data_IF_311613251175
#
_entry.id   IF_311613251175
#
_cell.length_a   1.000
_cell.length_b   1.000
_cell.length_c   1.000
_cell.angle_alpha   90.00
_cell.angle_beta   90.00
_cell.angle_gamma   90.00
#
_symmetry.space_group_name_H-M   'P 1'
#
loop_
_entity.id
_entity.type
_entity.pdbx_description
1 polymer ?
#
# COMPACT_ATOMS: atom_id res chain seq x y z
N UNK A 1 21.01 -56.18 -44.17
CA UNK A 1 21.18 -57.59 -43.49
C UNK A 1 20.48 -57.40 -42.05
N UNK A 2 19.89 -58.04 -41.74
CA UNK A 2 19.57 -58.95 -40.35
C UNK A 2 20.36 -59.14 -39.33
N UNK A 3 19.78 -59.26 -38.12
CA UNK A 3 18.38 -60.10 -37.78
C UNK A 3 18.10 -59.50 -35.83
N UNK A 4 17.05 -59.65 -35.92
CA UNK A 4 16.36 -60.54 -34.94
C UNK A 4 16.74 -60.92 -33.54
N UNK A 5 15.72 -60.71 -33.15
CA UNK A 5 15.25 -61.11 -31.06
C UNK A 5 15.58 -62.00 -30.73
N UNK A 6 15.70 -62.05 -29.53
CA UNK A 6 14.54 -62.49 -28.96
C UNK A 6 14.51 -62.44 -27.30
N UNK A 7 13.29 -62.14 -26.92
CA UNK A 7 12.61 -62.41 -25.89
C UNK A 7 12.91 -63.12 -24.46
N UNK A 8 13.01 -62.90 -23.28
CA UNK A 8 12.46 -64.29 -21.92
C UNK A 8 11.06 -63.55 -21.08
N UNK A 9 10.24 -64.00 -20.61
CA UNK A 9 9.47 -63.98 -19.18
C UNK A 9 10.10 -64.99 -18.55
N UNK A 10 9.65 -64.76 -17.39
CA UNK A 10 9.59 -65.54 -16.53
C UNK A 10 8.85 -64.62 -14.91
N UNK A 11 7.43 -65.61 -14.73
CA UNK A 11 6.28 -65.30 -14.21
C UNK A 11 6.77 -65.69 -12.31
N UNK A 12 5.60 -65.03 -11.87
CA UNK A 12 5.05 -65.96 -10.67
C UNK A 12 6.21 -65.53 -9.21
N UNK A 13 5.22 -64.87 -8.29
CA UNK A 13 3.98 -65.30 -7.14
C UNK A 13 3.62 -64.64 -6.27
N UNK A 14 2.14 -65.17 -6.30
CA UNK A 14 1.42 -64.22 -5.28
C UNK A 14 1.42 -64.55 -4.50
N UNK A 15 1.04 -63.53 -3.22
CA UNK A 15 1.16 -64.06 -1.76
C UNK A 15 -0.19 -63.05 -1.48
N UNK A 16 -1.52 -63.54 -1.25
CA UNK A 16 -2.29 -63.05 -0.61
C UNK A 16 -2.74 -63.33 0.77
N UNK A 17 -2.54 -62.05 1.66
CA UNK A 17 -3.05 -62.57 2.93
C UNK A 17 -3.94 -61.44 3.33
N UNK A 18 -5.37 -61.75 3.52
CA UNK A 18 -6.38 -60.85 4.09
C UNK A 18 -6.06 -60.53 5.13
N UNK A 19 -6.67 -59.52 5.75
CA UNK A 19 -6.67 -59.01 7.41
C UNK A 19 -7.64 -57.82 6.91
N UNK A 20 -9.32 -58.07 7.65
CA UNK A 20 -10.22 -56.86 7.77
C UNK A 20 -9.60 -56.20 8.43
N UNK A 21 -10.37 -54.70 8.34
CA UNK A 21 -10.07 -53.58 8.92
C UNK A 21 -11.26 -52.40 8.78
N UNK A 22 -12.04 -52.08 9.18
CA UNK A 22 -13.14 -51.12 8.64
C UNK A 22 -12.67 -50.12 8.22
N UNK A 23 -13.43 -49.54 7.26
CA UNK A 23 -13.81 -48.49 6.29
C UNK A 23 -14.35 -47.15 7.37
N UNK A 24 -13.19 -46.11 7.28
CA UNK A 24 -13.78 -44.98 8.14
C UNK A 24 -13.83 -43.54 6.66
N UNK A 25 -15.26 -43.50 6.68
CA UNK A 25 -14.86 -42.69 5.62
C UNK A 25 -14.83 -41.18 5.92
N UNK A 26 -14.03 -40.44 5.36
CA UNK A 26 -14.17 -39.06 6.00
C UNK A 26 -15.10 -37.91 5.94
N UNK A 27 -15.55 -37.90 6.72
CA UNK A 27 -16.91 -36.47 7.28
C UNK A 27 -16.19 -35.58 6.44
N UNK A 28 -16.90 -35.02 5.50
CA UNK A 28 -16.57 -33.36 5.05
C UNK A 28 -17.41 -33.05 6.23
N UNK A 29 -16.33 -31.72 6.73
CA UNK A 29 -16.15 -30.67 7.96
C UNK A 29 -16.25 -29.41 6.77
N UNK A 30 -17.70 -29.11 6.37
CA UNK A 30 -18.00 -27.51 6.14
C UNK A 30 -18.23 -27.01 7.27
N UNK A 31 -17.49 -26.67 7.91
CA UNK A 31 -17.53 -25.04 8.85
C UNK A 31 -17.27 -24.28 8.35
N UNK A 32 -17.65 -22.95 8.37
CA UNK A 32 -16.91 -21.64 7.98
C UNK A 32 -16.28 -21.12 8.89
N UNK A 33 -14.82 -20.53 8.74
CA UNK A 33 -14.00 -20.32 9.66
C UNK A 33 -14.23 -19.09 10.24
N UNK A 34 -15.27 -19.09 11.28
CA UNK A 34 -15.55 -17.85 12.75
C UNK A 34 -14.27 -16.79 12.47
N UNK A 35 -13.77 -15.92 12.43
CA UNK A 35 -12.49 -14.94 12.69
C UNK A 35 -13.14 -14.56 14.33
N UNK A 36 -12.51 -15.44 15.11
CA UNK A 36 -12.59 -15.03 16.35
C UNK A 36 -11.17 -14.72 16.26
N UNK A 37 -11.14 -13.16 16.47
CA UNK A 37 -10.21 -12.43 16.89
C UNK A 37 -10.09 -12.44 18.71
N UNK A 38 -9.19 -13.93 18.87
CA UNK A 38 -8.12 -14.20 20.49
C UNK A 38 -7.56 -12.43 20.61
N UNK A 39 -7.65 -11.70 20.83
CA UNK A 39 -7.02 -10.78 21.28
C UNK A 39 -6.33 -11.09 22.89
N UNK A 40 -5.51 -10.90 23.32
CA UNK A 40 -4.95 -11.29 24.10
C UNK A 40 -5.71 -10.36 25.78
N UNK A 41 -6.35 -11.15 26.50
CA UNK A 41 -7.34 -10.50 27.62
C UNK A 41 -6.61 -9.16 28.41
N UNK A 42 -8.00 -8.54 27.63
CA UNK A 42 -8.47 -7.17 28.45
C UNK A 42 -8.21 -7.77 29.84
N UNK A 43 -7.93 -6.60 30.73
CA UNK A 43 -8.39 -6.75 32.15
C UNK A 43 -9.55 -5.76 32.16
N UNK A 44 -10.47 -6.61 32.75
CA UNK A 44 -12.13 -6.57 33.10
C UNK A 44 -11.76 -5.03 33.49
N UNK A 45 -12.32 -3.82 32.57
CA UNK A 45 -12.38 -2.20 32.63
C UNK A 45 -14.26 -2.34 33.80
N UNK A 46 -13.48 -2.21 35.32
CA UNK A 46 -14.99 -2.00 35.99
C UNK A 46 -15.98 -1.10 34.97
N UNK A 47 -17.06 -1.06 34.89
CA UNK A 47 -17.44 0.44 34.31
C UNK A 47 -17.34 1.58 36.19
N UNK A 48 -16.68 2.40 35.56
CA UNK A 48 -16.70 3.50 36.51
C UNK A 48 -17.63 4.47 35.59
N UNK A 49 -18.97 5.23 36.11
CA UNK A 49 -19.65 5.96 35.28
C UNK A 49 -18.77 7.57 36.01
N UNK A 50 -17.83 8.12 34.83
CA UNK A 50 -17.52 9.12 35.10
C UNK A 50 -18.70 10.16 34.60
N UNK A 51 -19.21 10.76 35.75
CA UNK A 51 -20.05 11.76 35.74
C UNK A 51 -19.40 13.36 34.67
N UNK A 52 -19.49 13.47 33.84
CA UNK A 52 -19.73 14.83 33.16
C UNK A 52 -18.80 15.17 33.07
N UNK A 53 -18.00 15.77 31.50
CA UNK A 53 -17.99 16.41 31.12
C UNK A 53 -18.62 16.34 29.58
N UNK A 54 -19.46 17.05 28.97
CA UNK A 54 -20.22 17.08 27.78
C UNK A 54 -18.82 17.61 27.37
N UNK A 55 -18.13 16.62 26.05
CA UNK A 55 -17.08 16.65 25.69
C UNK A 55 -18.33 17.40 23.94
N UNK A 56 -17.76 17.61 23.06
CA UNK A 56 -18.08 17.70 21.81
C UNK A 56 -19.31 16.45 21.08
N UNK A 57 -20.49 16.91 21.00
CA UNK A 57 -21.59 15.32 21.16
C UNK A 57 -20.94 14.58 19.79
N UNK A 58 -21.09 13.67 20.30
CA UNK A 58 -21.00 12.36 19.25
C UNK A 58 -22.42 12.06 18.65
N UNK A 59 -22.75 12.68 17.25
CA UNK A 59 -23.93 12.27 16.53
C UNK A 59 -23.34 11.09 15.79
N UNK A 60 -23.73 9.55 16.50
CA UNK A 60 -23.77 8.40 15.09
C UNK A 60 -22.23 7.81 15.20
N UNK A 61 -21.29 8.66 16.08
CA UNK A 61 -19.98 7.79 16.45
C UNK A 61 -18.85 8.82 15.43
N UNK A 62 -19.25 10.31 14.92
CA UNK A 62 -18.84 11.48 14.86
C UNK A 62 -18.91 12.56 15.39
N UNK A 63 -17.34 13.20 15.50
CA UNK A 63 -17.41 14.61 15.98
C UNK A 63 -17.65 15.47 15.57
N UNK A 64 -18.46 16.08 15.58
CA UNK A 64 -18.55 17.60 15.20
C UNK A 64 -19.10 18.64 16.60
N UNK A 65 -18.25 19.72 16.80
CA UNK A 65 -18.42 21.28 17.36
C UNK A 65 -19.72 21.60 17.44
N UNK A 66 -20.77 20.99 16.79
CA UNK A 66 -22.42 22.05 16.91
C UNK A 66 -23.70 20.85 16.57
N UNK A 67 -24.43 21.62 16.92
CA UNK A 67 -25.83 20.51 17.09
C UNK A 67 -26.22 20.44 15.74
N UNK A 68 -25.59 21.15 14.74
CA UNK A 68 -26.32 21.18 13.38
C UNK A 68 -25.96 20.07 12.44
N UNK A 69 -26.42 19.58 11.57
CA UNK A 69 -26.08 18.54 10.58
C UNK A 69 -24.80 19.35 9.55
N UNK A 70 -23.79 18.64 10.05
CA UNK A 70 -22.56 19.07 9.24
C UNK A 70 -22.78 18.31 7.88
N UNK A 71 -21.79 20.17 7.24
CA UNK A 71 -21.91 19.86 5.35
C UNK A 71 -21.28 18.22 5.11
N UNK A 72 -21.84 18.30 4.39
CA UNK A 72 -21.07 16.96 3.37
C UNK A 72 -20.61 16.86 1.96
N UNK A 73 -19.87 16.52 0.87
CA UNK A 73 -20.00 15.82 -0.02
C UNK A 73 -20.47 14.94 -0.61
N UNK A 74 -20.80 13.97 0.12
CA UNK A 74 -21.19 12.87 -0.22
C UNK A 74 -22.34 12.38 1.20
N UNK A 75 -23.00 11.27 0.45
CA UNK A 75 -23.98 11.18 0.79
C UNK A 75 -23.96 10.44 2.67
N UNK A 76 -24.23 10.79 3.75
CA UNK A 76 -23.58 9.97 4.92
C UNK A 76 -23.57 8.59 4.72
N UNK A 77 -24.98 8.42 4.80
CA UNK A 77 -25.22 6.99 4.43
C UNK A 77 -24.42 5.92 3.85
N UNK A 78 -23.64 6.70 3.37
CA UNK A 78 -22.53 5.69 2.51
C UNK A 78 -21.56 5.84 3.22
N UNK A 79 -21.17 6.04 4.55
CA UNK A 79 -20.23 6.21 5.07
C UNK A 79 -20.65 4.68 6.51
N UNK A 80 -20.01 3.59 6.25
CA UNK A 80 -19.64 2.69 7.09
C UNK A 80 -19.23 2.13 7.79
N UNK A 81 -19.65 1.28 8.87
CA UNK A 81 -18.73 0.80 10.34
C UNK A 81 -17.38 -0.18 9.74
N UNK A 82 -16.42 0.18 9.85
CA UNK A 82 -15.18 -0.87 9.94
C UNK A 82 -14.96 -1.52 10.76
N UNK A 83 -15.46 -1.75 12.32
CA UNK A 83 -15.22 -2.00 13.39
C UNK A 83 -15.19 -1.31 14.49
N UNK A 84 -13.58 -1.03 14.19
CA UNK A 84 -13.23 -0.49 15.24
C UNK A 84 -13.68 0.90 15.69
N UNK A 85 -13.75 1.62 17.05
CA UNK A 85 -13.98 2.50 16.95
C UNK A 85 -13.06 3.93 16.71
N UNK A 86 -13.42 5.12 16.84
CA UNK A 86 -12.33 6.22 16.55
C UNK A 86 -10.76 6.16 17.79
N UNK A 87 -9.58 6.00 16.70
CA UNK A 87 -8.76 5.45 17.35
C UNK A 87 -8.30 4.12 17.51
N UNK A 88 -9.10 3.41 17.28
CA UNK A 88 -9.20 2.07 17.51
C UNK A 88 -8.04 1.13 16.95
N UNK A 89 -7.81 1.54 15.84
CA UNK A 89 -6.37 0.93 14.86
C UNK A 89 -5.43 2.66 15.75
N UNK A 90 -4.67 2.83 16.60
CA UNK A 90 -3.80 3.56 17.20
C UNK A 90 -2.78 4.05 15.67
N UNK A 91 -3.39 5.84 15.58
CA UNK A 91 -2.32 6.50 14.99
C UNK A 91 -1.25 6.82 15.45
N UNK A 92 0.05 6.62 14.59
CA UNK A 92 1.29 7.42 15.28
C UNK A 92 1.26 8.83 15.38
N UNK A 93 1.21 8.96 16.62
CA UNK A 93 1.40 10.61 17.26
C UNK A 93 3.12 11.08 17.05
N UNK A 94 3.86 10.32 18.00
CA UNK A 94 4.94 10.69 18.10
C UNK A 94 6.42 9.59 17.36
N UNK A 95 6.20 9.75 16.16
CA UNK A 95 7.24 7.95 15.54
C UNK A 95 8.87 8.49 15.90
N UNK A 96 9.21 7.46 16.26
CA UNK A 96 10.44 7.37 16.61
C UNK A 96 11.38 6.63 14.69
N UNK A 97 12.37 6.75 14.71
CA UNK A 97 13.36 6.44 13.42
C UNK A 97 14.37 5.77 14.13
N UNK A 98 14.81 4.72 13.24
CA UNK A 98 16.24 3.92 13.61
C UNK A 98 16.80 4.26 12.06
N UNK A 99 17.93 3.60 11.94
CA UNK A 99 19.29 3.69 10.70
C UNK A 99 18.77 2.11 10.41
N UNK A 100 19.07 2.27 8.76
CA UNK A 100 18.72 0.97 8.07
C UNK A 100 19.16 -0.37 8.49
N UNK A 101 20.47 -0.26 9.44
CA UNK A 101 21.43 -1.44 9.99
C UNK A 101 20.62 -1.99 11.20
N UNK A 102 19.96 -1.09 12.06
CA UNK A 102 19.09 -1.33 13.51
C UNK A 102 17.46 -2.36 12.36
N UNK A 103 17.09 -1.46 11.10
CA UNK A 103 15.87 -2.14 10.84
C UNK A 103 16.10 -3.14 9.97
N UNK A 104 17.77 -3.79 9.58
CA UNK A 104 17.50 -5.08 9.11
C UNK A 104 17.86 -6.11 10.00
N UNK A 105 17.59 -5.94 11.25
CA UNK A 105 17.57 -6.71 12.21
C UNK A 105 16.24 -7.43 12.20
N UNK A 106 15.16 -6.74 11.76
CA UNK A 106 14.14 -7.48 11.68
C UNK A 106 13.05 -7.04 9.97
N UNK A 107 13.71 -6.26 9.50
CA UNK A 107 13.14 -6.54 8.09
C UNK A 107 13.73 -7.51 7.41
N UNK A 108 13.38 -8.06 6.04
CA UNK A 108 14.12 -8.70 5.14
C UNK A 108 14.51 -7.37 3.51
N UNK A 109 15.42 -8.06 2.72
CA UNK A 109 15.28 -6.92 1.89
C UNK A 109 13.99 -6.68 1.12
N UNK A 110 13.37 -7.62 0.95
CA UNK A 110 12.09 -7.71 0.17
C UNK A 110 10.80 -6.95 0.83
N UNK A 111 11.18 -6.74 2.14
CA UNK A 111 10.13 -5.99 2.91
C UNK A 111 9.78 -4.61 2.08
N UNK A 112 8.20 -4.91 2.37
CA UNK A 112 7.55 -3.60 1.76
C UNK A 112 7.52 -2.75 2.34
N UNK A 113 8.11 -1.49 2.07
CA UNK A 113 8.30 0.07 2.70
C UNK A 113 8.00 1.10 2.00
N UNK A 114 6.89 1.63 2.56
CA UNK A 114 6.58 3.59 1.83
C UNK A 114 7.61 4.21 2.34
N UNK A 115 7.87 4.91 0.81
CA UNK A 115 8.86 6.15 1.02
C UNK A 115 8.53 7.30 0.59
N UNK A 116 8.77 8.17 1.58
CA UNK A 116 8.28 9.96 1.29
C UNK A 116 9.55 10.65 1.30
N UNK A 117 9.89 11.29 0.04
CA UNK A 117 11.18 11.87 -0.35
C UNK A 117 10.74 13.52 -0.17
N UNK A 118 11.60 14.21 0.81
CA UNK A 118 11.94 15.88 0.76
C UNK A 118 12.52 16.13 0.09
N UNK A 119 12.70 17.49 0.09
CA UNK A 119 13.72 18.16 -0.89
C UNK A 119 15.60 17.43 0.47
N UNK A 120 15.15 17.72 1.59
CA UNK A 120 16.35 17.24 1.98
C UNK A 120 16.49 15.94 3.10
N UNK A 121 15.40 15.54 3.25
CA UNK A 121 15.06 14.08 3.86
C UNK A 121 14.20 13.61 3.39
N UNK A 122 14.57 11.99 3.37
CA UNK A 122 14.28 10.72 3.29
C UNK A 122 13.54 10.21 4.56
N UNK A 123 12.19 9.61 4.42
CA UNK A 123 11.61 9.05 5.31
C UNK A 123 11.35 7.52 4.95
N UNK A 124 11.19 6.64 6.10
CA UNK A 124 11.02 5.30 5.37
C UNK A 124 9.99 4.59 6.53
N UNK A 125 9.08 4.27 6.02
CA UNK A 125 7.68 3.92 6.80
C UNK A 125 7.43 2.24 6.04
N UNK A 126 7.93 1.28 7.12
CA UNK A 126 7.61 -0.20 7.08
C UNK A 126 5.47 -0.54 6.96
N UNK A 127 5.44 -1.01 5.88
CA UNK A 127 4.10 -2.02 5.92
C UNK A 127 3.96 -2.41 6.92
N UNK A 128 4.93 -3.68 7.60
CA UNK A 128 5.01 -4.17 8.40
C UNK A 128 4.35 -3.41 9.86
N UNK A 129 4.59 -1.91 10.06
CA UNK A 129 4.01 -0.84 11.03
C UNK A 129 2.70 -0.50 10.85
N UNK A 130 2.81 0.16 9.14
CA UNK A 130 1.63 0.91 8.48
C UNK A 130 0.17 -0.07 8.88
N UNK A 131 0.11 -1.17 8.55
CA UNK A 131 -0.59 -2.01 8.59
C UNK A 131 -1.59 -2.18 10.03
N UNK A 132 -0.90 -2.07 11.06
CA UNK A 132 -1.33 -2.01 11.79
C UNK A 132 -1.93 -0.57 12.77
N UNK A 133 -1.21 0.61 12.01
CA UNK A 133 -1.30 1.70 12.70
C UNK A 133 -1.97 2.44 11.40
N UNK A 134 -2.07 2.37 10.27
CA UNK A 134 -2.74 3.26 9.26
C UNK A 134 -2.44 4.48 9.06
N UNK A 135 -1.82 5.10 9.72
CA UNK A 135 -1.76 6.79 10.02
C UNK A 135 -0.55 7.08 10.79
N UNK A 136 0.35 7.93 10.25
CA UNK A 136 1.40 8.68 11.38
C UNK A 136 1.41 9.86 10.88
N UNK A 137 1.61 10.64 12.43
CA UNK A 137 1.46 12.27 12.09
C UNK A 137 2.96 12.68 12.08
N UNK A 138 4.00 13.14 11.04
CA UNK A 138 4.85 13.79 11.13
C UNK A 138 5.27 14.75 10.86
N UNK A 139 7.03 15.08 11.15
CA UNK A 139 7.63 16.38 10.25
C UNK A 139 8.82 15.84 9.11
N UNK A 140 8.53 16.26 8.65
CA UNK A 140 9.37 16.02 7.18
C UNK A 140 10.19 17.44 6.65
N UNK A 141 11.52 17.65 7.28
CA UNK A 141 12.21 18.76 6.47
C UNK A 141 11.53 20.05 7.30
N UNK A 142 10.98 20.18 8.31
CA UNK A 142 10.41 20.75 8.88
C UNK A 142 8.86 21.27 8.51
N UNK A 143 8.26 20.72 7.80
CA UNK A 143 7.03 20.52 7.24
C UNK A 143 6.48 19.36 8.20
N UNK A 144 4.76 19.43 8.50
CA UNK A 144 3.93 18.75 8.78
C UNK A 144 3.04 17.67 7.78
N UNK A 145 3.49 16.05 7.62
CA UNK A 145 3.20 15.28 7.25
C UNK A 145 2.25 14.20 7.66
N UNK A 146 0.99 13.78 7.04
CA UNK A 146 0.39 12.71 7.22
C UNK A 146 0.57 11.39 6.68
N UNK A 147 1.02 10.65 6.89
CA UNK A 147 1.54 9.14 6.51
C UNK A 147 0.49 8.28 6.32
N UNK A 148 -0.11 7.96 5.27
CA UNK A 148 -1.51 7.15 5.40
C UNK A 148 -0.79 5.78 4.80
N UNK A 149 -1.32 4.61 5.37
CA UNK A 149 -2.10 3.56 4.49
C UNK A 149 -3.04 2.80 4.66
N UNK A 150 -3.62 2.30 3.59
CA UNK A 150 -5.18 1.90 3.90
C UNK A 150 -4.45 0.48 2.96
N UNK A 151 -4.82 -0.69 3.99
CA UNK A 151 -4.73 -2.30 3.91
C UNK A 151 -5.63 -2.90 2.85
N UNK A 152 -7.37 -2.52 2.93
CA UNK A 152 -7.95 -2.55 2.05
C UNK A 152 -8.02 -2.22 0.18
N UNK A 153 -7.21 -1.12 0.16
CA UNK A 153 -6.83 -0.26 -0.90
C UNK A 153 -5.15 -0.68 -1.43
N UNK A 154 -5.03 -1.48 -0.79
CA UNK A 154 -3.26 -1.44 -0.84
C UNK A 154 -2.65 0.01 -1.55
N UNK A 155 -3.20 0.88 -0.70
CA UNK A 155 -2.96 2.58 -1.08
C UNK A 155 -2.08 2.85 0.60
N UNK A 156 -0.64 3.57 -0.61
CA UNK A 156 -0.09 3.90 0.59
C UNK A 156 0.04 5.86 0.24
N UNK A 157 0.05 6.74 0.74
CA UNK A 157 -0.56 7.75 0.56
C UNK A 157 0.52 9.19 1.76
N UNK A 158 0.97 9.87 1.13
CA UNK A 158 1.06 10.80 2.27
C UNK A 158 0.48 12.53 1.52
N UNK A 159 0.38 13.35 2.73
CA UNK A 159 -0.12 14.71 2.65
C UNK A 159 0.71 15.44 3.08
N UNK A 160 0.58 17.01 2.66
CA UNK A 160 0.98 18.01 3.23
C UNK A 160 -0.53 17.95 4.87
N UNK A 161 -0.36 17.70 6.32
CA UNK A 161 -1.18 17.81 7.20
C UNK A 161 -1.16 19.77 7.49
N UNK A 162 -0.86 20.61 6.50
CA UNK A 162 -1.44 21.97 6.59
C UNK A 162 -2.23 22.28 5.61
N UNK A 163 -3.40 22.62 6.25
CA UNK A 163 -4.62 23.35 5.07
C UNK A 163 -4.86 24.97 5.72
N UNK A 164 -4.72 25.87 4.74
CA UNK A 164 -5.72 27.22 4.91
C UNK A 164 -5.30 27.75 6.14
N UNK A 165 -3.30 27.65 6.37
CA UNK A 165 -2.86 27.94 7.11
C UNK A 165 -2.81 27.57 8.78
N UNK A 166 -3.64 26.13 8.69
CA UNK A 166 -4.36 24.97 10.00
C UNK A 166 -3.35 24.02 9.55
N UNK A 167 -2.29 23.37 10.56
CA UNK A 167 -1.82 21.99 11.21
C UNK A 167 -2.86 21.54 11.82
N UNK A 168 -3.01 20.24 11.13
CA UNK A 168 -3.90 19.20 11.44
C UNK A 168 -3.47 17.99 11.83
N UNK A 169 -3.59 17.11 12.57
CA UNK A 169 -3.77 15.99 13.26
C UNK A 169 -4.58 14.60 13.09
N UNK A 170 -3.96 14.08 11.94
CA UNK A 170 -5.06 12.82 12.06
C UNK A 170 -5.11 11.66 12.72
N UNK A 171 -6.58 11.25 12.77
CA UNK A 171 -6.50 9.80 13.39
C UNK A 171 -7.37 8.82 12.10
N UNK A 172 -7.64 7.59 13.04
CA UNK A 172 -8.65 6.57 12.37
C UNK A 172 -10.06 6.57 12.80
N UNK A 173 -10.44 6.86 12.00
CA UNK A 173 -12.09 6.81 12.23
C UNK A 173 -12.92 5.82 12.80
N UNK A 174 -12.46 4.52 12.29
CA UNK A 174 -13.23 3.40 12.43
C UNK A 174 -14.08 2.58 11.40
N UNK A 175 -14.17 4.05 10.26
CA UNK A 175 -15.28 4.32 9.49
C UNK A 175 -14.39 3.93 7.65
N UNK A 176 -15.18 3.51 6.85
CA UNK A 176 -15.10 3.37 5.51
C UNK A 176 -15.96 4.06 4.75
N UNK A 177 -15.54 4.41 3.47
CA UNK A 177 -16.28 4.76 2.44
C UNK A 177 -15.94 4.22 1.28
N UNK A 178 -16.19 3.49 0.54
CA UNK A 178 -16.12 2.78 -1.11
C UNK A 178 -15.19 2.04 -0.30
N UNK A 179 -14.98 1.05 0.80
CA UNK A 179 -13.83 0.78 1.28
C UNK A 179 -12.79 0.97 1.27
N UNK A 180 -12.35 2.21 1.41
CA UNK A 180 -11.27 3.17 1.67
C UNK A 180 -11.73 3.94 3.03
N UNK A 181 -10.19 3.86 3.54
CA UNK A 181 -10.23 4.66 5.22
C UNK A 181 -10.52 6.14 5.18
N UNK A 182 -11.77 5.99 6.10
CA UNK A 182 -11.75 7.61 6.61
C UNK A 182 -11.19 8.01 7.73
N UNK A 183 -10.33 8.90 7.32
CA UNK A 183 -9.88 9.78 8.33
C UNK A 183 -10.76 10.54 8.80
N UNK A 184 -10.05 11.16 10.81
CA UNK A 184 -10.40 12.34 10.70
C UNK A 184 -9.75 13.49 11.38
N UNK A 185 -9.47 14.66 11.34
CA UNK A 185 -9.13 15.62 11.74
C UNK A 185 -8.96 15.54 12.93
N UNK A 186 -8.30 15.89 14.38
CA UNK A 186 -8.24 16.06 15.79
C UNK A 186 -8.78 17.54 16.18
N UNK A 187 -8.54 18.11 15.42
CA UNK A 187 -8.44 20.07 15.50
C UNK A 187 -10.28 19.92 15.77
N UNK A 188 -11.03 19.88 14.70
CA UNK A 188 -12.02 20.03 13.89
C UNK A 188 -13.08 19.10 14.11
N UNK A 189 -12.90 17.63 13.73
CA UNK A 189 -13.48 16.69 14.14
C UNK A 189 -13.93 16.47 12.54
N UNK A 190 -13.60 17.16 11.24
CA UNK A 190 -13.80 16.55 10.08
C UNK A 190 -13.21 15.18 9.60
N UNK A 191 -14.09 14.71 8.87
CA UNK A 191 -13.89 13.37 7.95
C UNK A 191 -13.25 13.37 6.85
N UNK A 192 -12.43 13.11 6.51
CA UNK A 192 -11.33 12.73 5.33
C UNK A 192 -11.29 11.35 4.33
N UNK A 193 -11.27 11.60 3.13
CA UNK A 193 -11.50 10.04 2.38
C UNK A 193 -9.32 9.95 2.41
N UNK A 194 -9.03 9.08 2.82
CA UNK A 194 -7.66 8.91 2.30
C UNK A 194 -7.05 8.37 0.98
N UNK A 195 -8.03 8.32 0.21
CA UNK A 195 -7.66 8.02 -0.90
C UNK A 195 -7.00 9.32 -1.93
N UNK A 196 -8.34 10.38 -1.65
CA UNK A 196 -8.38 11.33 -2.09
C UNK A 196 -7.46 12.58 -1.75
N UNK A 197 -7.66 12.40 -0.15
CA UNK A 197 -6.73 13.70 0.82
C UNK A 197 -8.42 14.57 1.03
N UNK A 198 -9.83 14.24 0.09
CA UNK A 198 -10.39 15.15 0.47
C UNK A 198 -11.43 15.25 1.82
N UNK A 199 -11.65 16.29 2.59
CA UNK A 199 -12.42 16.96 3.19
C UNK A 199 -13.97 16.30 3.10
N UNK A 200 -14.66 15.22 3.50
CA UNK A 200 -16.06 15.22 3.46
C UNK A 200 -17.00 15.08 3.96
N UNK A 201 -16.54 15.65 5.31
CA UNK A 201 -18.26 15.56 6.20
C UNK A 201 -17.65 16.35 7.39
N UNK A 202 -18.02 17.37 7.60
CA UNK A 202 -17.60 18.16 8.77
C UNK A 202 -18.55 19.48 8.83
N UNK A 203 -17.27 20.42 9.50
CA UNK A 203 -17.93 22.12 9.31
C UNK A 203 -16.90 22.67 8.72
N UNK A 204 -15.83 22.28 8.85
CA UNK A 204 -14.72 22.84 7.85
C UNK A 204 -14.15 22.21 7.19
N UNK A 205 -13.26 22.72 5.95
CA UNK A 205 -12.55 22.58 5.02
C UNK A 205 -13.01 21.08 4.24
N UNK A 206 -14.52 20.87 4.20
CA UNK A 206 -15.52 20.26 3.25
C UNK A 206 -15.28 21.07 2.00
N UNK A 207 -14.80 19.78 1.41
CA UNK A 207 -15.07 20.11 -0.50
C UNK A 207 -13.57 20.66 -0.87
N UNK A 208 -12.64 20.77 0.71
CA UNK A 208 -11.06 20.95 0.13
C UNK A 208 -10.30 19.26 -0.04
N UNK A 209 -8.99 19.62 -0.56
CA UNK A 209 -8.16 18.49 -0.55
C UNK A 209 -6.38 19.33 0.11
N UNK A 210 -6.43 17.72 0.65
CA UNK A 210 -4.86 17.89 1.46
C UNK A 210 -3.83 17.86 0.17
N UNK A 211 -3.12 18.46 0.21
CA UNK A 211 -2.17 18.61 -1.10
C UNK A 211 -1.34 17.29 -0.88
N UNK A 212 -0.76 16.65 -2.36
CA UNK A 212 -0.17 15.41 -1.92
C UNK A 212 1.17 15.72 -1.76
N UNK A 213 2.06 14.55 -1.15
CA UNK A 213 3.22 14.74 -1.03
C UNK A 213 3.97 13.24 -1.56
N UNK A 214 4.82 13.32 -2.32
CA UNK A 214 5.64 12.33 -3.39
C UNK A 214 5.67 10.89 -2.44
N UNK A 215 5.19 9.69 -3.06
CA UNK A 215 4.90 8.35 -2.25
C UNK A 215 5.38 7.65 -3.30
N UNK A 216 6.42 6.37 -2.90
CA UNK A 216 6.22 5.20 -3.28
C UNK A 216 6.08 4.17 -2.71
N UNK A 217 5.96 3.14 -3.26
CA UNK A 217 6.03 1.71 -2.48
C UNK A 217 7.45 1.00 -3.05
N UNK A 218 8.14 0.17 -2.55
CA UNK A 218 9.17 0.23 -2.48
C UNK A 218 9.63 -1.27 -1.88
N UNK A 219 10.84 -2.37 -1.85
CA UNK A 219 11.15 -3.19 -1.53
C UNK A 219 12.26 -2.03 -0.18
N UNK A 220 12.83 -3.14 0.32
CA UNK A 220 13.78 -2.24 1.53
C UNK A 220 15.21 -2.50 1.43
N UNK A 221 15.71 -2.97 0.36
CA UNK A 221 17.20 -3.37 -0.09
C UNK A 221 17.09 -2.49 -0.92
N UNK A 222 15.94 -2.03 -1.96
CA UNK A 222 16.32 -0.47 -2.82
C UNK A 222 16.38 0.52 -2.64
N UNK A 223 15.98 0.77 -0.97
CA UNK A 223 15.76 2.19 -0.63
C UNK A 223 17.11 2.30 0.03
N UNK A 224 17.61 1.32 0.90
CA UNK A 224 18.77 0.79 1.54
C UNK A 224 20.01 1.36 0.35
N UNK A 225 19.85 0.98 -0.58
CA UNK A 225 20.65 1.01 -1.76
C UNK A 225 20.65 2.74 -2.19
N UNK A 226 19.63 3.24 -2.17
CA UNK A 226 19.13 4.56 -2.98
C UNK A 226 19.43 5.74 -2.18
N UNK A 227 19.24 5.34 -0.98
CA UNK A 227 18.60 6.36 0.15
C UNK A 227 19.25 5.82 1.48
N UNK A 228 20.97 5.67 1.38
CA UNK A 228 21.11 4.62 2.81
C UNK A 228 21.52 5.79 4.13
N UNK A 229 21.26 7.26 3.96
CA UNK A 229 21.03 7.84 5.58
C UNK A 229 19.74 7.91 5.63
N UNK A 230 18.13 7.82 4.87
CA UNK A 230 17.38 8.00 5.61
C UNK A 230 16.85 7.00 6.83
N UNK A 231 15.91 7.74 7.19
CA UNK A 231 15.28 7.09 8.56
C UNK A 231 14.40 6.29 8.38
N UNK A 232 14.25 5.20 9.29
CA UNK A 232 13.44 3.87 9.04
C UNK A 232 12.56 4.29 9.98
N UNK A 233 11.29 4.15 9.95
CA UNK A 233 10.16 4.03 11.25
C UNK A 233 10.46 3.04 12.21
N UNK A 234 10.63 3.38 13.60
CA UNK A 234 11.14 2.13 14.24
C UNK A 234 9.77 1.89 15.01
N UNK A 235 9.91 0.11 15.29
CA UNK A 235 8.78 -0.68 16.06
C UNK A 235 8.40 -0.01 17.46
N UNK A 236 9.46 0.91 18.07
CA UNK A 236 9.22 1.54 18.81
C UNK A 236 7.71 2.52 18.97
N UNK A 237 6.73 2.36 18.83
CA UNK A 237 5.30 2.82 18.13
C UNK A 237 4.71 3.75 19.97
N UNK A 238 5.39 2.71 21.03
CA UNK A 238 4.61 3.23 22.29
C UNK A 238 3.33 2.27 22.10
N UNK A 239 2.89 1.43 21.67
CA UNK A 239 2.25 0.09 21.17
C UNK A 239 2.54 -0.96 20.75
N UNK A 240 2.19 -2.16 21.60
CA UNK A 240 2.05 -3.37 21.77
C UNK A 240 1.61 -4.01 20.15
N UNK A 241 1.92 -4.52 19.20
CA UNK A 241 1.65 -5.17 17.74
C UNK A 241 2.56 -6.10 17.37
N UNK A 242 1.94 -7.30 16.61
CA UNK A 242 2.85 -7.97 16.40
C UNK A 242 3.48 -7.87 14.63
N UNK A 243 4.04 -6.45 14.98
CA UNK A 243 4.79 -6.49 13.21
C UNK A 243 5.28 -7.52 12.07
N UNK A 244 5.35 -7.12 11.53
CA UNK A 244 5.33 -8.50 10.69
C UNK A 244 4.34 -9.53 10.17
N UNK A 245 3.73 -9.49 11.10
CA UNK A 245 2.27 -10.08 10.96
C UNK A 245 1.16 -9.63 10.27
N UNK A 246 1.00 -10.21 9.49
CA UNK A 246 -0.33 -9.42 8.56
C UNK A 246 -1.48 -9.92 8.95
N UNK A 247 -2.55 -8.94 9.66
CA UNK A 247 -3.95 -9.38 9.78
C UNK A 247 -4.90 -9.56 8.68
N UNK A 248 -4.79 -9.29 7.47
CA UNK A 248 -5.25 -9.65 6.29
C UNK A 248 -4.72 -10.50 4.87
N UNK A 249 -4.28 -11.66 5.92
CA UNK A 249 -3.84 -12.94 4.59
C UNK A 249 -4.77 -13.47 3.52
N UNK A 250 -4.29 -13.12 2.31
CA UNK A 250 -4.32 -13.54 1.35
C UNK A 250 -6.10 -12.50 0.86
N UNK A 251 -5.67 -11.65 1.77
CA UNK A 251 -6.53 -10.00 0.88
C UNK A 251 -6.88 -10.56 -0.40
N UNK A 252 -5.42 -9.94 -1.06
CA UNK A 252 -4.84 -9.30 -2.20
C UNK A 252 -5.09 -10.61 -3.60
N UNK A 253 -5.74 -11.86 -3.05
CA UNK A 253 -6.15 -12.68 -3.90
C UNK A 253 -6.90 -12.53 -5.27
N UNK A 254 -6.23 -12.52 -6.33
CA UNK A 254 -7.54 -12.00 -7.41
C UNK A 254 -8.77 -12.02 -7.40
N UNK A 255 -9.24 -13.33 -6.95
CA UNK A 255 -10.89 -14.03 -6.84
C UNK A 255 -11.47 -13.25 -5.68
N UNK A 256 -10.79 -12.55 -4.64
CA UNK A 256 -11.62 -12.17 -3.66
C UNK A 256 -12.66 -10.65 -4.03
N UNK A 257 -13.08 -10.74 -3.24
CA UNK A 257 -14.03 -9.59 -2.99
C UNK A 257 -14.04 -8.45 -2.40
N UNK A 258 -13.88 -7.36 -2.23
CA UNK A 258 -13.59 -5.99 -2.08
C UNK A 258 -14.23 -6.35 -0.53
N UNK A 259 -13.87 -6.00 0.58
CA UNK A 259 -14.40 -6.15 2.25
C UNK A 259 -15.00 -4.27 2.07
N UNK A 260 -16.33 -5.06 2.25
CA UNK A 260 -17.10 -3.57 2.79
C UNK A 260 -17.40 -2.59 1.90
N UNK A 261 -17.01 -2.93 0.67
CA UNK A 261 -17.32 -2.18 -0.69
C UNK A 261 -19.11 -2.23 -0.80
N UNK A 262 -19.63 -1.47 -1.29
CA UNK A 262 -21.54 -1.11 -1.63
C UNK A 262 -21.68 -0.90 -2.72
N UNK A 263 -20.75 -0.39 -3.71
CA UNK A 263 -20.79 -0.24 -4.93
C UNK A 263 -20.73 -1.24 -5.89
N UNK A 264 -21.04 -1.31 -6.89
CA UNK A 264 -21.03 -2.03 -8.52
C UNK A 264 -19.22 -2.05 -8.93
N UNK A 265 -18.52 -3.34 -8.57
CA UNK A 265 -17.49 -3.08 -9.38
C UNK A 265 -17.33 -3.16 -10.89
N UNK A 266 -16.75 -2.11 -11.03
CA UNK A 266 -16.30 -2.01 -12.73
C UNK A 266 -16.03 -3.45 -13.31
N UNK A 267 -16.41 -3.80 -13.94
CA UNK A 267 -16.28 -4.85 -14.51
C UNK A 267 -15.33 -4.55 -16.21
N UNK A 268 -14.76 -3.85 -15.96
CA UNK A 268 -13.15 -3.84 -16.93
C UNK A 268 -12.22 -4.67 -16.51
N UNK A 269 -12.19 -5.06 -14.90
CA UNK A 269 -11.37 -6.38 -14.43
C UNK A 269 -11.75 -7.17 -13.21
N UNK A 270 -10.99 -7.97 -12.85
CA UNK A 270 -11.37 -8.13 -11.70
C UNK A 270 -10.93 -7.37 -10.55
N UNK A 271 -11.71 -7.37 -9.64
CA UNK A 271 -11.61 -6.02 -8.18
C UNK A 271 -10.53 -5.90 -7.38
N UNK A 272 -9.90 -7.20 -7.66
CA UNK A 272 -8.28 -7.29 -6.74
C UNK A 272 -7.04 -7.03 -7.94
N UNK A 273 -7.48 -6.92 -8.84
CA UNK A 273 -6.38 -6.53 -9.90
C UNK A 273 -5.26 -5.30 -9.90
N UNK A 274 -4.35 -5.27 -9.58
CA UNK A 274 -3.19 -4.05 -8.99
C UNK A 274 -3.05 -3.13 -10.09
N UNK A 275 -2.90 -1.97 -9.80
CA UNK A 275 -2.86 -0.93 -10.94
C UNK A 275 -1.95 -0.02 -10.57
N UNK A 276 -1.20 0.92 -11.12
CA UNK A 276 -0.16 2.24 -10.88
C UNK A 276 -1.56 2.73 -11.33
N UNK A 277 -1.92 4.00 -10.84
CA UNK A 277 -2.98 4.64 -11.26
C UNK A 277 -2.45 6.47 -11.13
N UNK A 278 -2.63 7.40 -12.10
CA UNK A 278 -1.94 8.89 -12.74
C UNK A 278 -3.36 9.10 -11.73
N UNK A 279 -3.23 9.74 -10.44
CA UNK A 279 -4.64 10.44 -10.16
C UNK A 279 -4.95 12.12 -10.59
N UNK A 280 -4.64 12.52 -11.28
CA UNK A 280 -4.88 13.98 -12.05
C UNK A 280 -5.83 13.61 -13.21
N UNK A 281 -6.56 15.03 -13.27
CA UNK A 281 -7.44 15.14 -14.33
C UNK A 281 -8.69 13.53 -14.17
N UNK A 282 -9.32 13.12 -15.15
CA UNK A 282 -9.80 11.88 -15.41
C UNK A 282 -9.20 10.48 -14.69
N UNK A 283 -7.87 10.58 -14.52
CA UNK A 283 -6.63 9.74 -14.07
C UNK A 283 -6.32 8.74 -15.69
N UNK A 284 -5.43 8.31 -15.53
CA UNK A 284 -4.92 7.28 -16.32
C UNK A 284 -4.47 5.75 -15.41
N UNK A 285 -4.79 4.62 -15.63
CA UNK A 285 -4.32 3.37 -14.59
C UNK A 285 -3.62 2.49 -16.10
N UNK A 286 -2.34 2.22 -15.36
CA UNK A 286 -1.32 1.51 -15.83
C UNK A 286 -1.96 -0.40 -15.13
N UNK A 287 -2.05 -1.09 -15.84
CA UNK A 287 -2.37 -2.78 -15.27
C UNK A 287 -0.76 -3.08 -14.81
N UNK A 288 -0.92 -3.57 -13.63
CA UNK A 288 0.47 -3.81 -12.74
C UNK A 288 1.07 -5.03 -13.88
N UNK A 289 0.21 -5.91 -14.26
CA UNK A 289 0.41 -7.44 -15.21
C UNK A 289 1.15 -6.75 -16.51
N UNK A 290 0.42 -5.41 -17.04
CA UNK A 290 1.39 -5.22 -18.50
C UNK A 290 2.51 -4.35 -18.18
N UNK A 291 2.69 -4.05 -16.68
CA UNK A 291 3.49 -2.98 -16.21
C UNK A 291 5.14 -4.00 -15.93
N UNK A 292 4.77 -5.36 -15.45
CA UNK A 292 5.55 -5.91 -15.14
C UNK A 292 6.57 -6.78 -16.67
N UNK A 293 5.48 -6.93 -17.57
CA UNK A 293 6.12 -7.34 -18.98
C UNK A 293 7.07 -6.65 -19.90
N UNK A 294 6.68 -5.64 -20.01
CA UNK A 294 7.00 -4.31 -20.24
C UNK A 294 8.27 -3.38 -19.46
N UNK A 295 8.38 -3.22 -17.89
CA UNK A 295 8.93 -2.83 -17.26
C UNK A 295 9.32 -1.36 -17.37
N UNK A 296 8.98 -0.93 -18.57
CA UNK A 296 9.30 0.56 -18.80
C UNK A 296 8.14 0.82 -19.54
N UNK A 297 7.05 1.77 -19.17
CA UNK A 297 5.97 2.22 -19.90
C UNK A 297 5.64 3.73 -20.40
N UNK A 298 5.97 4.07 -21.16
CA UNK A 298 6.06 5.86 -21.72
C UNK A 298 4.84 5.91 -22.23
N UNK A 299 4.06 7.24 -21.80
CA UNK A 299 2.83 8.04 -22.15
C UNK A 299 2.69 9.27 -22.06
N UNK A 300 1.47 9.93 -22.26
CA UNK A 300 1.15 11.35 -21.46
C UNK A 300 0.30 11.36 -20.88
N UNK A 301 0.81 12.30 -19.83
CA UNK A 301 -0.53 12.27 -18.56
C UNK A 301 -0.91 13.71 -18.98
N UNK A 302 -2.32 13.93 -18.82
CA UNK A 302 -2.44 15.52 -18.77
C UNK A 302 -1.54 16.43 -19.58
N UNK A 303 -0.86 15.84 -20.94
CA UNK A 303 0.10 16.55 -21.77
C UNK A 303 1.55 16.38 -21.17
N UNK A 304 2.02 16.09 -20.11
CA UNK A 304 3.01 15.91 -19.28
C UNK A 304 3.51 14.39 -20.08
N UNK A 305 4.74 14.13 -20.77
CA UNK A 305 5.51 12.84 -21.18
C UNK A 305 6.02 12.44 -19.81
N UNK A 306 5.20 11.46 -19.78
CA UNK A 306 5.48 10.12 -18.10
C UNK A 306 6.39 8.99 -18.86
N UNK A 307 7.48 8.23 -17.51
CA UNK A 307 7.97 7.15 -17.71
C UNK A 307 7.65 6.39 -16.65
N UNK A 308 7.34 5.55 -16.80
CA UNK A 308 6.82 4.60 -15.36
C UNK A 308 7.47 3.03 -15.52
N UNK A 309 8.39 2.98 -14.53
CA UNK A 309 9.39 1.59 -14.02
C UNK A 309 8.79 1.00 -13.35
N UNK A 310 9.35 -0.40 -13.74
CA UNK A 310 8.70 -1.40 -13.00
C UNK A 310 10.02 -2.41 -12.74
N UNK A 311 10.39 -2.97 -11.17
CA UNK A 311 11.84 -3.83 -10.95
C UNK A 311 10.90 -4.72 -10.08
N UNK A 312 11.48 -5.80 -9.83
CA UNK A 312 11.38 -6.72 -8.90
C UNK A 312 11.97 -6.33 -7.55
N UNK A 313 11.33 -7.05 -6.30
CA UNK A 313 12.35 -6.71 -5.27
C UNK A 313 11.33 -6.39 -3.52
N UNK A 314 9.82 -6.33 -3.70
CA UNK A 314 9.34 -5.66 -3.12
C UNK A 314 8.03 -7.41 -2.76
N UNK A 315 7.55 -7.85 -1.43
CA UNK A 315 6.88 -8.75 -1.10
C UNK A 315 5.45 -7.84 -1.43
N UNK A 316 4.50 -8.26 -1.60
CA UNK A 316 3.34 -7.88 -1.01
C UNK A 316 2.73 -8.19 0.43
N UNK A 317 2.25 -6.99 0.98
CA UNK A 317 1.92 -6.60 2.61
C UNK A 317 1.16 -7.79 3.05
N UNK A 318 0.24 -7.98 1.72
CA UNK A 318 -1.57 -8.66 1.98
C UNK A 318 -1.28 -10.51 1.53
N UNK A 319 -0.58 -10.87 1.15
CA UNK A 319 -0.38 -12.06 0.40
C UNK A 319 -0.26 -13.14 1.93
N UNK A 320 0.92 -13.22 2.19
CA UNK A 320 0.81 -14.55 3.44
C UNK A 320 0.71 -14.07 4.79
N UNK A 321 0.80 -15.15 5.94
CA UNK A 321 0.68 -14.43 7.43
C UNK A 321 1.60 -13.85 7.59
N UNK A 322 2.80 -13.81 7.12
CA UNK A 322 4.14 -12.98 7.04
C UNK A 322 4.39 -11.89 6.10
N UNK A 323 4.90 -10.61 6.22
CA UNK A 323 4.57 -9.73 5.07
C UNK A 323 6.06 -10.14 4.39
N UNK A 324 6.65 -10.22 5.05
CA UNK A 324 8.42 -10.96 4.32
C UNK A 324 8.35 -11.74 3.47
N UNK A 325 7.58 -12.42 3.49
CA UNK A 325 7.42 -13.78 2.98
C UNK A 325 6.53 -13.97 1.86
N UNK A 326 5.48 -12.83 1.20
CA UNK A 326 4.68 -12.55 0.70
C UNK A 326 5.05 -12.54 -0.90
N UNK A 327 4.24 -13.29 -1.93
CA UNK A 327 4.84 -12.89 -3.24
C UNK A 327 5.57 -11.74 -3.76
N UNK A 328 7.09 -11.60 -4.46
CA UNK A 328 7.34 -10.54 -5.31
C UNK A 328 6.56 -10.15 -5.88
N UNK A 329 5.88 -8.65 -6.15
CA UNK A 329 4.73 -7.53 -6.28
C UNK A 329 5.74 -6.59 -7.09
N UNK A 330 6.65 -6.89 -7.19
CA UNK A 330 7.88 -5.57 -7.68
C UNK A 330 7.39 -4.12 -6.96
N UNK A 331 8.51 -3.23 -7.32
CA UNK A 331 7.73 -1.92 -7.23
C UNK A 331 8.14 -1.09 -8.17
N UNK A 332 7.33 -0.08 -8.09
CA UNK A 332 7.20 1.21 -9.21
C UNK A 332 7.95 2.06 -8.86
N UNK A 333 7.98 2.86 -9.98
CA UNK A 333 8.12 4.55 -9.46
C UNK A 333 8.29 5.27 -11.25
N UNK A 334 7.69 6.55 -11.06
CA UNK A 334 7.37 7.21 -12.30
C UNK A 334 7.91 8.93 -12.29
N UNK A 335 8.22 9.19 -13.38
CA UNK A 335 9.03 10.20 -13.76
C UNK A 335 8.93 10.93 -15.07
N UNK A 336 9.08 12.29 -14.77
CA UNK A 336 9.19 13.16 -16.17
C UNK A 336 10.23 12.73 -16.68
N UNK A 337 10.10 12.17 -18.02
CA UNK A 337 11.70 11.59 -18.68
C UNK A 337 12.46 12.70 -19.60
N UNK A 338 13.41 14.02 -18.63
CA UNK A 338 13.60 14.74 -19.47
C UNK A 338 14.22 15.52 -18.34
N UNK A 339 15.74 15.81 -18.30
CA UNK A 339 16.67 16.48 -18.36
C UNK A 339 17.85 17.69 -18.68
N UNK A 340 17.67 18.88 -18.57
CA UNK A 340 17.56 19.82 -18.66
C UNK A 340 17.81 20.27 -20.35
N UNK A 341 16.53 20.13 -20.50
CA UNK A 341 15.42 20.03 -21.87
C UNK A 341 15.62 18.83 -22.77
N UNK A 342 16.21 18.09 -22.78
CA UNK A 342 16.60 17.05 -22.75
C UNK A 342 15.20 16.04 -22.57
N UNK A 343 14.50 15.62 -23.27
CA UNK A 343 13.63 14.26 -23.46
C UNK A 343 14.57 13.14 -23.52
N UNK A 344 14.52 12.33 -22.47
CA UNK A 344 15.28 10.54 -22.42
C UNK A 344 14.02 9.65 -22.63
N UNK A 345 14.39 8.58 -23.69
CA UNK A 345 14.17 7.26 -23.10
C UNK A 345 14.48 6.01 -23.05
N UNK A 346 13.67 5.32 -21.92
CA UNK A 346 14.20 4.46 -21.63
C UNK A 346 14.29 3.24 -21.73
N UNK A 347 15.14 1.85 -21.38
CA UNK A 347 14.87 0.80 -21.24
C UNK A 347 15.82 0.04 -20.09
N UNK A 348 14.91 -1.13 -19.34
CA UNK A 348 14.97 -2.02 -18.49
C UNK A 348 16.74 -2.33 -18.58
N UNK A 349 17.44 -2.14 -17.42
CA UNK A 349 18.90 -2.84 -17.46
C UNK A 349 18.66 -4.43 -17.79
N UNK A 350 19.84 -5.07 -17.66
CA UNK A 350 20.05 -6.68 -18.47
C UNK A 350 19.98 -7.12 -16.85
N UNK A 351 20.26 -6.67 -15.79
CA UNK A 351 20.01 -7.58 -14.83
C UNK A 351 18.97 -6.25 -14.08
N UNK A 352 18.06 -6.72 -13.73
CA UNK A 352 16.82 -5.89 -12.53
C UNK A 352 17.35 -6.15 -11.17
N UNK A 353 17.54 -7.42 -11.07
CA UNK A 353 17.79 -8.61 -9.55
C UNK A 353 18.40 -7.75 -8.63
N UNK A 354 19.40 -6.71 -9.04
CA UNK A 354 20.23 -5.89 -7.73
C UNK A 354 21.38 -6.55 -7.23
N UNK A 355 21.82 -5.99 -7.21
CA UNK A 355 23.70 -6.36 -6.67
C UNK A 355 23.97 -4.74 -5.76
N UNK A 356 25.41 -5.04 -5.71
CA UNK A 356 25.86 -3.70 -5.34
C UNK A 356 25.64 -2.46 -6.13
N UNK A 357 25.57 -2.46 -7.35
CA UNK A 357 25.35 -1.89 -8.36
C UNK A 357 23.75 -1.62 -8.98
N UNK A 358 23.30 -0.70 -7.96
CA UNK A 358 21.80 -0.16 -8.17
C UNK A 358 21.01 0.00 -9.22
N UNK A 359 22.13 0.11 -10.95
CA UNK A 359 21.28 0.54 -11.62
C UNK A 359 20.10 -0.27 -12.51
N UNK A 360 18.53 0.37 -12.70
CA UNK A 360 17.72 -0.41 -13.01
C UNK A 360 17.36 -0.18 -14.49
N UNK A 361 17.87 1.14 -14.64
CA UNK A 361 17.44 1.64 -16.47
C UNK A 361 18.51 2.00 -16.81
N UNK A 362 18.75 2.41 -18.27
CA UNK A 362 19.41 3.35 -19.31
C UNK A 362 18.77 3.55 -19.77
N UNK A 363 19.16 5.22 -19.89
CA UNK A 363 18.48 5.64 -21.12
C UNK A 363 19.63 6.03 -22.32
N UNK A 364 18.48 5.61 -23.63
CA UNK A 364 19.04 5.31 -25.03
C UNK A 364 19.87 6.40 -25.57
N UNK A 365 19.80 8.09 -25.04
CA UNK A 365 20.55 9.14 -25.49
C UNK A 365 21.76 9.22 -25.17
N UNK A 366 22.29 8.87 -23.81
CA UNK A 366 23.45 8.74 -23.01
C UNK A 366 24.41 8.08 -22.93
N UNK A 367 23.35 6.61 -22.68
CA UNK A 367 23.42 5.17 -22.15
C UNK A 367 23.81 5.72 -20.16
N UNK A 368 23.07 6.50 -19.64
CA UNK A 368 23.40 6.44 -18.59
C UNK A 368 22.82 5.89 -17.78
N UNK A 369 23.12 5.45 -16.64
CA UNK A 369 22.40 4.65 -15.66
C UNK A 369 21.78 5.14 -14.15
N UNK A 370 20.41 4.70 -14.79
CA UNK A 370 19.39 5.04 -13.33
C UNK A 370 19.05 3.93 -12.85
N UNK A 371 19.27 4.63 -10.93
CA UNK A 371 18.25 3.73 -10.15
C UNK A 371 16.98 4.14 -10.35
N UNK A 372 15.85 3.30 -9.38
CA UNK A 372 14.24 3.45 -9.23
C UNK A 372 14.18 4.67 -8.60
N UNK A 373 15.02 5.56 -8.06
CA UNK A 373 14.69 6.34 -7.65
C UNK A 373 14.68 7.34 -8.53
N UNK A 374 15.27 7.33 -9.63
CA UNK A 374 15.40 8.49 -10.64
C UNK A 374 16.23 8.98 -10.39
N UNK A 375 17.82 8.35 -10.27
CA UNK A 375 19.01 9.14 -10.17
C UNK A 375 19.81 8.79 -10.87
N UNK A 376 20.93 9.37 -11.83
CA UNK A 376 21.62 8.69 -12.65
C UNK A 376 22.92 8.63 -12.08
N UNK A 377 23.68 7.44 -11.89
CA UNK A 377 24.96 6.86 -11.14
C UNK A 377 25.70 6.63 -11.72
N UNK A 378 25.51 6.22 -13.30
CA UNK A 378 26.76 6.28 -13.97
C UNK A 378 26.34 7.07 -15.44
N UNK A 379 27.51 7.40 -16.24
CA UNK A 379 27.64 7.98 -17.95
C UNK A 379 27.22 9.67 -17.90
N UNK A 380 27.15 10.24 -18.86
CA UNK A 380 26.92 11.40 -18.93
C UNK A 380 26.33 12.30 -18.26
N UNK A 381 25.38 11.90 -17.18
CA UNK A 381 23.72 12.31 -16.56
C UNK A 381 24.61 12.24 -15.04
N UNK A 382 25.88 11.63 -14.91
CA UNK A 382 25.61 11.16 -13.13
C UNK A 382 25.57 12.30 -13.03
N UNK A 383 24.28 11.87 -11.22
CA UNK A 383 24.30 13.24 -10.85
C UNK A 383 23.25 13.67 -10.92
N UNK A 384 22.75 13.49 -11.90
CA UNK A 384 21.23 14.05 -12.44
C UNK A 384 20.38 13.48 -11.59
N UNK A 385 19.01 13.88 -11.55
CA UNK A 385 17.61 13.41 -10.99
C UNK A 385 16.41 13.84 -12.25
N UNK A 386 15.66 12.89 -12.36
CA UNK A 386 14.12 13.09 -13.07
C UNK A 386 13.20 13.80 -11.98
N UNK A 387 12.41 14.57 -12.50
CA UNK A 387 11.28 14.87 -11.63
C UNK A 387 10.19 13.71 -11.28
N UNK A 388 9.68 13.32 -9.68
CA UNK A 388 9.06 12.21 -10.02
C UNK A 388 7.82 12.91 -9.75
N UNK A 389 6.88 11.46 -10.52
CA UNK A 389 5.35 11.94 -10.87
C UNK A 389 4.72 11.23 -9.15
N UNK A 390 3.63 11.70 -9.02
CA UNK A 390 2.89 10.80 -8.23
C UNK A 390 1.92 9.93 -8.52
N UNK A 391 1.92 8.69 -7.69
CA UNK A 391 1.18 7.90 -8.22
C UNK A 391 0.55 7.07 -7.19
N UNK A 392 0.21 6.28 -7.43
CA UNK A 392 -1.46 5.40 -6.57
C UNK A 392 -1.16 3.90 -7.19
N UNK A 393 -0.32 3.22 -5.70
CA UNK A 393 -0.68 1.59 -6.13
C UNK A 393 -1.48 0.97 -5.62
N UNK A 394 -2.20 0.55 -6.29
CA UNK A 394 -3.59 0.12 -5.73
C UNK A 394 -4.53 -1.02 -6.36
N UNK A 395 -5.58 -1.34 -5.87
CA UNK A 395 -6.72 -1.96 -6.72
C UNK A 395 -7.77 -1.83 -7.48
N UNK A 396 -7.46 -2.13 -8.38
CA UNK A 396 -8.65 -1.53 -9.71
C UNK A 396 -10.26 -1.09 -8.86
N UNK A 397 -10.54 -1.69 -8.10
CA UNK A 397 -12.04 -1.37 -7.02
C UNK A 397 -12.05 -0.09 -6.96
N UNK A 398 -11.26 -0.10 -6.25
CA UNK A 398 -10.94 1.18 -5.31
C UNK A 398 -10.46 2.53 -6.66
N UNK A 399 -9.60 1.91 -7.68
CA UNK A 399 -9.24 3.15 -8.08
C UNK A 399 -10.29 3.96 -9.25
N UNK A 400 -11.42 2.29 -9.81
CA UNK A 400 -12.33 2.72 -10.69
C UNK A 400 -13.10 3.53 -10.12
N UNK A 401 -13.81 2.93 -8.78
CA UNK A 401 -14.53 3.98 -8.16
C UNK A 401 -14.51 5.33 -7.90
N UNK A 402 -13.25 5.97 -7.83
CA UNK A 402 -12.83 7.24 -7.23
C UNK A 402 -12.52 7.89 -8.82
N UNK A 403 -12.19 6.48 -9.60
CA UNK A 403 -11.82 7.51 -10.85
C UNK A 403 -12.83 6.64 -12.13
N UNK A 404 -13.84 6.77 -12.58
CA UNK A 404 -15.10 5.85 -13.41
C UNK A 404 -14.54 6.31 -14.57
N UNK A 405 -14.04 7.50 -15.39
CA UNK A 405 -13.80 7.58 -16.72
C UNK A 405 -12.38 7.36 -17.01
N UNK A 406 -11.44 6.68 -16.23
CA UNK A 406 -9.78 6.84 -16.56
C UNK A 406 -9.57 5.73 -17.75
N UNK A 407 -8.35 6.74 -18.33
CA UNK A 407 -7.89 5.99 -19.67
C UNK A 407 -7.43 4.63 -18.90
N UNK A 408 -6.93 3.75 -19.41
CA UNK A 408 -5.88 2.65 -19.65
C UNK A 408 -5.07 2.23 -20.48
N UNK A 409 -4.09 1.38 -19.95
CA UNK A 409 -3.26 1.46 -20.53
C UNK A 409 -2.50 -0.57 -19.99
N UNK A 410 -2.83 -1.74 -21.22
CA UNK A 410 -2.73 -3.31 -20.85
C UNK A 410 -2.33 -3.80 -21.97
#
# INVERSE_FOLDING_TARGET
MRGVRPTTMLAGLVLVLTACGAAATPEAADDPVDMDVDGPDEPAVTEQEVEGTEGPGLREGFYWQTDEEPSSTIPIDEIVSGGPPPDGIPPIDDPSFETFDEAAEWLSDDSPVMVVRAENETRVYPLAILTWHEIVNDTIDGEPVVVTYCPLCNSGLAFSAEIDGHVLDFGTSGRLWRSNLVMYDRQYGNLWTQFTGGAIVGERFVGQRLDRVPTTLQGFAEVRATDPDAAVLSRDTGHSRNYGRNPYVGYDAQDNDPFLFQDEVDGRFEAMTRVVGFPDGDGTAVLLDHLTEEQVVEFEDENNPVTLWWAPGQASALDTSDIDAGRDIGQTAAFIPEVDGQRLTFEPAVDLTGGEDVVRFRDTETDSGWTLAGRAVEGDLEGERLEAVSIDDTFWFVWAVFKPDTDIIN
#
